data_IF_057730414625
#
_entry.id   IF_057730414625
#
_cell.length_a   1.000
_cell.length_b   1.000
_cell.length_c   1.000
_cell.angle_alpha   90.00
_cell.angle_beta   90.00
_cell.angle_gamma   90.00
#
_symmetry.space_group_name_H-M   'P 1'
#
loop_
_entity.id
_entity.type
_entity.pdbx_description
1 polymer ?
#
# COMPACT_ATOMS: atom_id res chain seq x y z
N UNK A 1 9.40 -17.96 -10.20
CA UNK A 1 8.49 -16.84 -9.26
C UNK A 1 8.13 -16.21 -10.19
N UNK A 2 7.11 -15.39 -10.52
CA UNK A 2 6.38 -14.44 -11.41
C UNK A 2 7.25 -13.20 -10.39
N UNK A 3 7.99 -12.64 -10.64
CA UNK A 3 7.98 -11.25 -9.99
C UNK A 3 7.08 -10.07 -10.19
N UNK A 4 6.87 -9.56 -9.08
CA UNK A 4 5.78 -8.45 -9.56
C UNK A 4 6.68 -6.94 -9.52
N UNK A 5 6.24 -6.27 -10.62
CA UNK A 5 6.66 -4.90 -11.18
C UNK A 5 6.01 -3.82 -9.85
N UNK A 6 7.07 -3.56 -9.98
CA UNK A 6 7.59 -2.30 -8.94
C UNK A 6 7.10 -0.82 -9.42
N UNK A 7 6.80 -0.66 -10.83
CA UNK A 7 6.44 0.31 -11.40
C UNK A 7 4.73 0.59 -11.11
N UNK A 8 4.26 -1.14 -11.15
CA UNK A 8 2.64 -1.09 -11.10
C UNK A 8 2.65 -1.34 -9.47
N UNK A 9 3.42 -1.47 -8.63
CA UNK A 9 3.69 -1.42 -6.79
C UNK A 9 3.23 0.20 -6.97
N UNK A 10 4.05 1.19 -7.40
CA UNK A 10 4.33 2.65 -7.16
C UNK A 10 2.53 3.10 -7.78
N UNK A 11 2.47 2.77 -8.98
CA UNK A 11 1.15 3.66 -9.84
C UNK A 11 0.14 2.67 -9.05
N UNK A 12 -0.54 2.21 -8.46
CA UNK A 12 -1.42 1.23 -7.46
C UNK A 12 -1.21 2.26 -6.22
N UNK A 13 -0.38 2.80 -5.79
CA UNK A 13 -0.16 3.16 -4.06
C UNK A 13 -0.25 4.87 -4.44
N UNK A 14 0.41 5.43 -5.64
CA UNK A 14 -0.43 6.63 -6.23
C UNK A 14 -2.01 7.03 -6.29
N UNK A 15 -2.66 5.97 -6.90
CA UNK A 15 -4.20 6.05 -7.70
C UNK A 15 -4.59 5.68 -6.38
N UNK A 16 -4.65 4.74 -5.90
CA UNK A 16 -5.17 4.04 -5.12
C UNK A 16 -4.43 3.92 -3.81
N UNK A 17 -3.42 4.29 -3.45
CA UNK A 17 -2.81 3.93 -2.11
C UNK A 17 -3.99 3.96 -1.00
N UNK A 18 -4.45 5.28 -1.01
CA UNK A 18 -5.72 5.20 0.49
C UNK A 18 -6.22 4.11 0.65
N UNK A 19 -6.83 3.09 -0.26
CA UNK A 19 -7.46 2.13 0.26
C UNK A 19 -6.37 1.08 0.32
N UNK A 20 -5.16 1.07 -0.16
CA UNK A 20 -4.13 -0.14 0.88
C UNK A 20 -4.00 -1.05 -0.44
N UNK A 21 -4.31 -1.00 -1.94
CA UNK A 21 -4.55 -1.96 -3.05
C UNK A 21 -2.92 -2.08 -3.28
N UNK A 22 -2.11 -1.17 -3.61
CA UNK A 22 -0.72 -1.25 -3.41
C UNK A 22 -0.01 -2.57 -2.62
N UNK A 23 -0.75 -2.90 -1.28
CA UNK A 23 -0.46 -4.05 -0.12
C UNK A 23 -1.24 -5.13 -0.66
N UNK A 24 -2.44 -5.10 -0.71
CA UNK A 24 -3.21 -6.23 -1.88
C UNK A 24 -1.87 -6.84 -2.87
N UNK A 25 -1.19 -6.05 -3.43
CA UNK A 25 -0.86 -6.44 -4.98
C UNK A 25 0.54 -6.93 -4.39
N UNK A 26 0.93 -6.32 -3.46
CA UNK A 26 2.48 -6.90 -3.01
C UNK A 26 2.31 -8.11 -1.78
N UNK A 27 1.16 -8.81 -1.74
CA UNK A 27 0.68 -10.05 -0.69
C UNK A 27 0.77 -9.22 0.79
N UNK A 28 0.79 -8.05 1.12
CA UNK A 28 0.88 -7.79 2.64
C UNK A 28 -0.53 -7.94 2.76
N UNK A 29 -1.66 -8.61 2.85
CA UNK A 29 -2.93 -8.55 3.27
C UNK A 29 -3.50 -8.09 4.19
N UNK A 30 -2.76 -8.03 5.27
CA UNK A 30 -2.93 -7.67 7.00
C UNK A 30 -2.52 -5.95 6.72
N UNK A 31 -1.83 -5.40 5.91
CA UNK A 31 -1.69 -4.14 6.01
C UNK A 31 -2.70 -3.37 5.36
N UNK A 32 -2.63 -4.45 4.08
CA UNK A 32 -4.08 -3.61 3.11
C UNK A 32 -5.56 -3.56 3.50
N UNK A 33 -5.78 -4.75 4.24
CA UNK A 33 -6.89 -4.99 5.53
C UNK A 33 -7.31 -3.53 6.27
N UNK A 34 -5.63 -3.36 6.95
CA UNK A 34 -5.76 -2.47 8.47
C UNK A 34 -6.46 -0.69 7.64
N UNK A 35 -5.27 -0.70 6.56
CA UNK A 35 -5.36 0.39 5.40
C UNK A 35 -6.71 0.51 4.97
N UNK A 36 -7.47 -0.07 4.47
CA UNK A 36 -8.91 -0.38 4.10
C UNK A 36 -10.28 0.05 5.21
N UNK A 37 -9.42 -0.90 6.28
CA UNK A 37 -11.18 -0.60 7.11
C UNK A 37 -10.66 1.10 7.87
N UNK A 38 -9.41 1.47 8.04
CA UNK A 38 -8.85 2.48 8.44
C UNK A 38 -9.61 3.57 7.70
N UNK A 39 -9.45 3.84 6.41
CA UNK A 39 -9.77 4.36 5.33
C UNK A 39 -11.33 4.69 5.31
N UNK A 40 -11.86 3.73 4.91
CA UNK A 40 -13.58 3.23 5.31
C UNK A 40 -14.28 3.85 6.44
N UNK A 41 -13.82 3.54 7.67
CA UNK A 41 -14.41 4.22 9.08
C UNK A 41 -13.93 5.36 9.30
N UNK A 42 -12.75 5.64 9.18
CA UNK A 42 -12.33 7.02 9.84
C UNK A 42 -11.64 7.87 8.48
N UNK A 43 -11.52 7.47 7.54
CA UNK A 43 -10.76 8.33 6.38
C UNK A 43 -11.50 9.62 6.04
N UNK A 44 -12.58 10.04 6.63
CA UNK A 44 -13.46 10.87 6.35
C UNK A 44 -13.05 11.92 7.92
N UNK A 45 -11.84 11.98 8.84
CA UNK A 45 -11.39 12.76 9.21
C UNK A 45 -10.21 13.24 9.39
N UNK A 46 -9.28 14.40 9.22
CA UNK A 46 -8.40 14.70 8.24
C UNK A 46 -7.35 14.14 9.15
N UNK A 47 -7.40 13.76 10.47
CA UNK A 47 -6.11 13.31 10.91
C UNK A 47 -5.58 11.95 10.10
N UNK A 48 -6.52 10.95 10.25
CA UNK A 48 -6.23 9.71 9.64
C UNK A 48 -6.25 9.83 8.11
N UNK A 49 -6.94 10.40 7.49
CA UNK A 49 -6.41 11.04 6.17
C UNK A 49 -4.72 11.30 5.60
N UNK A 50 -4.24 12.03 6.37
CA UNK A 50 -2.93 12.61 6.40
C UNK A 50 -2.10 11.44 7.01
N UNK A 51 -2.07 10.74 8.18
CA UNK A 51 -2.03 9.32 8.31
C UNK A 51 -1.51 8.24 7.57
N UNK A 52 -2.58 7.95 6.75
CA UNK A 52 -2.63 7.25 5.40
C UNK A 52 -2.01 8.07 4.41
N UNK A 53 -1.68 9.05 4.34
CA UNK A 53 -1.03 9.07 3.29
C UNK A 53 0.36 9.02 3.33
N UNK A 54 0.92 9.92 4.41
CA UNK A 54 2.35 9.37 4.57
C UNK A 54 2.81 7.93 4.66
N UNK A 55 1.81 6.97 5.17
CA UNK A 55 2.03 5.77 5.20
C UNK A 55 2.30 5.40 3.73
N UNK A 56 1.29 5.32 2.65
CA UNK A 56 1.82 5.87 1.56
C UNK A 56 3.03 5.31 0.81
N UNK A 57 3.29 7.18 1.32
CA UNK A 57 4.82 7.40 0.83
C UNK A 57 6.07 6.64 1.36
N UNK A 58 5.90 6.37 2.61
CA UNK A 58 6.81 4.91 3.49
C UNK A 58 6.16 4.12 2.43
N UNK A 59 5.46 3.10 2.27
CA UNK A 59 5.58 2.40 1.34
C UNK A 59 6.21 2.07 0.08
N UNK A 60 5.81 2.98 -0.92
CA UNK A 60 6.50 3.36 -2.20
C UNK A 60 8.14 3.82 -2.11
N UNK A 61 8.72 3.82 -0.93
CA UNK A 61 9.83 4.24 -0.55
C UNK A 61 10.84 3.26 0.15
N UNK A 62 10.17 2.10 0.88
CA UNK A 62 10.65 1.70 2.01
C UNK A 62 10.28 0.05 0.97
N UNK A 63 9.10 -0.18 0.47
CA UNK A 63 8.46 -1.59 0.01
C UNK A 63 9.11 -2.09 -1.52
N UNK A 64 10.22 -3.02 -1.15
CA UNK A 64 10.95 -3.76 -2.55
C UNK A 64 10.87 -4.55 -2.61
N UNK A 65 10.46 -5.46 -1.81
CA UNK A 65 9.88 -7.13 -2.02
C UNK A 65 8.58 -7.23 -1.23
N UNK A 66 7.97 -8.21 -2.45
CA UNK A 66 6.69 -8.68 -1.70
C UNK A 66 6.52 -9.28 -0.94
N UNK A 67 5.44 -10.20 -0.23
CA UNK A 67 4.67 -10.62 1.31
C UNK A 67 6.56 -12.02 1.36
N UNK A 68 6.59 -12.59 0.35
CA UNK A 68 7.03 -13.51 0.21
C UNK A 68 9.05 -13.53 0.03
N UNK A 69 8.95 -12.23 0.38
CA UNK A 69 10.55 -11.83 0.36
C UNK A 69 11.04 -11.73 -1.30
N UNK A 70 10.19 -11.70 -2.35
CA UNK A 70 10.78 -11.51 -3.45
C UNK A 70 11.19 -10.32 -4.05
N UNK A 71 12.25 -9.97 -4.32
CA UNK A 71 12.20 -8.22 -4.88
C UNK A 71 11.55 -8.33 -5.90
N UNK A 72 11.05 -6.80 -6.23
CA UNK A 72 10.02 -6.15 -7.06
C UNK A 72 11.23 -5.76 -8.45
N UNK A 73 10.73 -6.05 -9.61
CA UNK A 73 11.59 -5.73 -10.29
C UNK A 73 11.02 -3.97 -11.46
#
# INVERSE_FOLDING_TARGET
MNQKSRLAYILLAIFLGGFGVHNFYAGYNQKAVIQLLLTLFLGWTVIVAIAVFVWVIIDIVQVTADANGVPMK
#
